data_IF_478495158581
#
_entry.id   IF_478495158581
#
_cell.length_a   1.000
_cell.length_b   1.000
_cell.length_c   1.000
_cell.angle_alpha   90.00
_cell.angle_beta   90.00
_cell.angle_gamma   90.00
#
_symmetry.space_group_name_H-M   'P 1'
#
loop_
_entity.id
_entity.type
_entity.pdbx_description
1 polymer ?
#
# COMPACT_ATOMS: atom_id res chain seq x y z
N UNK A 1 -6.56 -15.43 -0.53
CA UNK A 1 -5.33 -15.15 -0.99
C UNK A 1 -3.67 -15.47 0.29
N UNK A 2 -4.41 -14.72 1.34
CA UNK A 2 -3.85 -14.07 2.19
C UNK A 2 -4.10 -14.66 3.67
N UNK A 3 -5.10 -15.23 3.82
CA UNK A 3 -5.53 -15.55 5.44
C UNK A 3 -5.02 -16.88 5.33
N UNK A 4 -4.33 -17.55 6.50
CA UNK A 4 -3.84 -18.35 6.58
C UNK A 4 -2.31 -18.43 6.52
N UNK A 5 -1.96 -17.45 6.24
CA UNK A 5 -0.32 -17.12 5.93
C UNK A 5 0.25 -16.59 6.79
N UNK A 6 1.47 -16.86 7.83
CA UNK A 6 2.15 -15.71 8.60
C UNK A 6 2.97 -14.85 7.42
N UNK A 7 3.10 -13.78 7.04
CA UNK A 7 3.36 -12.76 5.90
C UNK A 7 4.80 -12.19 6.90
N UNK A 8 5.69 -12.18 7.07
CA UNK A 8 6.84 -11.18 7.66
C UNK A 8 6.28 -9.74 7.42
N UNK A 9 5.86 -9.10 8.71
CA UNK A 9 5.14 -8.06 8.14
C UNK A 9 6.35 -6.63 9.18
N UNK A 10 6.54 -5.46 8.66
CA UNK A 10 7.56 -4.93 9.21
C UNK A 10 7.53 -3.86 10.01
N UNK A 11 5.53 -3.51 10.33
CA UNK A 11 5.08 -2.81 11.41
C UNK A 11 3.78 -2.26 10.56
N UNK A 12 3.29 -1.31 12.02
CA UNK A 12 2.08 -0.79 11.64
C UNK A 12 2.39 0.55 11.20
N UNK A 13 2.38 1.39 10.09
CA UNK A 13 1.91 2.67 9.43
C UNK A 13 0.68 3.56 10.44
N UNK A 14 1.57 4.64 11.17
CA UNK A 14 0.94 5.26 12.03
C UNK A 14 1.42 6.99 11.66
N UNK A 15 2.37 7.40 10.74
CA UNK A 15 2.67 8.50 10.45
C UNK A 15 3.56 8.98 11.22
N UNK A 16 3.68 10.54 11.72
CA UNK A 16 4.53 10.54 12.31
C UNK A 16 4.74 10.11 14.22
N UNK A 17 3.74 9.46 14.37
CA UNK A 17 3.23 8.54 15.40
C UNK A 17 3.62 7.27 16.15
N UNK A 18 4.27 6.88 14.46
CA UNK A 18 4.25 5.98 14.61
C UNK A 18 6.17 5.49 14.36
N UNK A 19 6.63 4.20 14.51
CA UNK A 19 8.37 3.81 14.44
C UNK A 19 8.27 4.64 12.95
N UNK A 20 9.59 5.96 13.27
CA UNK A 20 10.33 6.03 12.13
C UNK A 20 10.57 5.55 11.06
N UNK A 21 11.23 4.02 11.32
CA UNK A 21 11.67 3.18 10.30
C UNK A 21 10.71 2.73 9.17
N UNK A 22 9.20 2.65 10.52
CA UNK A 22 7.84 2.32 9.29
C UNK A 22 7.75 3.04 8.14
N UNK A 23 7.51 4.45 8.99
CA UNK A 23 7.34 6.20 8.59
C UNK A 23 8.53 5.83 7.21
N UNK A 24 9.14 6.07 7.44
CA UNK A 24 10.40 6.04 6.00
C UNK A 24 10.22 5.17 5.00
N UNK A 25 10.22 4.21 5.00
CA UNK A 25 9.19 2.91 4.24
C UNK A 25 8.27 3.06 3.56
N UNK A 26 7.39 4.08 3.94
CA UNK A 26 6.59 4.19 3.35
C UNK A 26 6.24 5.16 2.68
N UNK A 27 7.06 6.23 3.15
CA UNK A 27 6.81 7.92 2.69
C UNK A 27 8.10 7.62 1.58
N UNK A 28 9.22 7.05 1.74
CA UNK A 28 9.98 7.37 0.47
C UNK A 28 9.79 6.34 -0.39
N UNK A 29 8.63 5.47 -0.58
CA UNK A 29 8.02 4.79 -1.61
C UNK A 29 8.18 5.40 -3.44
N UNK A 30 8.87 5.00 -3.95
CA UNK A 30 8.79 5.59 -5.12
C UNK A 30 7.49 5.07 -6.23
N UNK A 31 6.96 3.90 -5.67
CA UNK A 31 5.38 3.37 -6.23
C UNK A 31 4.69 3.06 -4.72
N UNK A 32 3.62 3.54 -3.91
CA UNK A 32 2.95 2.92 -2.80
C UNK A 32 1.94 2.16 -3.39
N UNK A 33 2.11 0.99 -3.52
CA UNK A 33 0.59 0.41 -3.22
C UNK A 33 -0.16 0.34 -2.53
N UNK A 34 -1.49 0.69 -2.49
CA UNK A 34 -2.16 0.86 -1.39
C UNK A 34 -4.14 0.04 -1.53
N UNK A 35 -3.80 -0.83 -0.73
CA UNK A 35 -4.85 -1.97 -1.02
C UNK A 35 -6.01 -1.47 0.12
N UNK A 36 -7.28 -1.06 -0.27
CA UNK A 36 -7.90 -1.06 0.84
C UNK A 36 -7.53 0.02 1.95
N UNK A 37 -6.86 0.81 1.51
CA UNK A 37 -6.50 1.97 2.49
C UNK A 37 -7.18 3.34 2.65
N UNK A 38 -7.77 3.49 3.29
CA UNK A 38 -9.20 4.65 3.32
C UNK A 38 -7.87 5.44 3.78
N UNK A 39 -8.29 6.94 3.43
CA UNK A 39 -7.30 8.02 3.60
C UNK A 39 -7.54 8.94 4.52
N UNK A 40 -7.17 9.42 5.65
CA UNK A 40 -7.94 10.22 6.15
C UNK A 40 -6.47 10.96 7.11
N UNK A 41 -7.28 12.25 6.97
CA UNK A 41 -6.22 13.43 7.96
C UNK A 41 -5.42 13.30 9.09
N UNK A 42 -6.25 12.04 9.76
CA UNK A 42 -5.62 11.75 11.60
C UNK A 42 -4.76 10.34 11.10
N UNK A 43 -4.44 9.91 9.69
CA UNK A 43 -3.35 8.41 9.41
C UNK A 43 -2.00 8.81 9.20
N UNK A 44 -1.93 10.76 8.55
CA UNK A 44 -1.10 10.99 7.95
C UNK A 44 -0.08 12.29 8.64
N UNK A 45 -1.23 12.84 9.90
CA UNK A 45 -0.95 13.59 10.36
C UNK A 45 -1.23 14.87 10.20
N UNK A 46 -1.47 16.24 11.11
CA UNK A 46 -1.68 17.38 11.01
C UNK A 46 -0.86 18.25 10.01
N UNK A 47 -0.29 17.99 9.16
CA UNK A 47 0.94 18.71 8.24
C UNK A 47 1.02 18.16 7.12
N UNK A 48 -0.02 18.26 6.12
CA UNK A 48 0.42 17.90 4.36
C UNK A 48 1.71 17.04 4.31
N UNK A 49 1.57 16.06 3.65
CA UNK A 49 2.63 15.50 2.68
C UNK A 49 3.96 14.47 2.92
N UNK A 50 3.54 13.49 3.69
CA UNK A 50 4.07 12.53 3.82
C UNK A 50 4.09 11.37 2.71
N UNK A 51 3.38 10.93 1.77
CA UNK A 51 3.25 10.49 0.94
C UNK A 51 2.73 11.19 -0.22
N UNK A 52 3.60 10.56 -1.05
CA UNK A 52 3.54 11.25 -2.67
C UNK A 52 2.22 10.58 -3.25
N UNK A 53 0.91 10.91 -3.77
CA UNK A 53 0.32 10.44 -4.16
C UNK A 53 -0.20 9.92 -6.07
N UNK A 54 1.03 11.15 -6.26
CA UNK A 54 1.26 10.94 -7.76
C UNK A 54 1.90 9.90 -8.38
N UNK A 55 2.45 9.43 -7.51
CA UNK A 55 3.57 8.03 -7.59
C UNK A 55 2.31 6.69 -6.46
N UNK A 56 1.64 6.84 -5.92
CA UNK A 56 0.63 5.74 -5.81
C UNK A 56 -0.25 5.11 -6.24
N UNK A 57 -0.43 4.01 -6.20
CA UNK A 57 -1.49 2.72 -7.11
C UNK A 57 -2.58 2.89 -5.58
N UNK A 58 -3.77 3.60 -5.70
CA UNK A 58 -4.92 3.34 -4.56
C UNK A 58 -6.20 2.64 -5.14
N UNK A 59 -6.45 1.37 -4.61
CA UNK A 59 -7.31 0.30 -4.44
C UNK A 59 -8.40 0.23 -3.61
N UNK A 60 -9.45 1.19 -3.81
CA UNK A 60 -10.44 1.51 -3.07
C UNK A 60 -12.15 1.75 -3.59
N UNK A 61 -12.64 1.62 -3.09
CA UNK A 61 -14.52 1.41 -3.45
C UNK A 61 -14.05 0.76 -5.19
N UNK A 62 -14.12 -0.74 -4.97
CA UNK A 62 -13.69 -0.98 -6.61
C UNK A 62 -13.20 -0.10 -7.55
N UNK A 63 -11.84 0.79 -7.40
CA UNK A 63 -11.67 1.78 -8.32
C UNK A 63 -10.02 1.49 -7.85
N UNK A 64 -9.48 1.64 -8.97
CA UNK A 64 -8.34 2.20 -9.04
C UNK A 64 -7.37 2.74 -9.60
N UNK A 65 -7.06 3.46 -8.58
CA UNK A 65 -6.44 4.94 -8.86
C UNK A 65 -5.23 5.18 -9.35
N UNK A 66 -4.22 4.88 -10.07
CA UNK A 66 -2.76 5.54 -10.63
C UNK A 66 -2.27 6.95 -11.66
N UNK A 67 -1.42 7.25 -10.75
CA UNK A 67 -1.44 9.27 -11.32
C UNK A 67 -2.99 9.82 -11.64
N UNK A 68 -2.28 10.07 -13.12
CA UNK A 68 -4.07 10.66 -13.55
C UNK A 68 -5.42 9.86 -14.19
N UNK A 69 -5.15 8.57 -14.01
CA UNK A 69 -5.47 7.46 -14.76
C UNK A 69 -6.87 6.34 -13.42
N UNK A 70 -7.90 6.75 -13.86
CA UNK A 70 -9.43 6.17 -12.82
C UNK A 70 -9.57 4.82 -13.67
N UNK A 71 -9.30 3.58 -13.21
CA UNK A 71 -9.96 2.38 -13.58
C UNK A 71 -11.35 2.00 -12.82
N UNK A 72 -12.33 2.21 -13.01
CA UNK A 72 -13.77 1.46 -12.34
C UNK A 72 -14.52 0.39 -12.33
N UNK A 73 -14.61 -0.19 -11.06
CA UNK A 73 -15.98 -1.30 -11.29
C UNK A 73 -14.31 -2.86 -11.17
N UNK A 74 -12.77 -2.39 -10.93
CA UNK A 74 -12.32 -3.34 -10.37
C UNK A 74 -12.38 -3.33 -9.02
N UNK A 75 -12.70 -4.79 -8.30
CA UNK A 75 -12.70 -5.45 -7.54
C UNK A 75 -11.34 -5.34 -6.69
N UNK A 76 -11.27 -5.08 -5.22
CA UNK A 76 -9.78 -5.38 -5.27
C UNK A 76 -9.14 -6.98 -5.37
N UNK A 77 -10.32 -7.72 -5.32
CA UNK A 77 -10.11 -9.55 -5.44
C UNK A 77 -9.72 -9.76 -6.68
N UNK A 78 -10.44 -8.76 -7.60
CA UNK A 78 -9.88 -9.36 -8.78
C UNK A 78 -8.65 -8.59 -9.27
N UNK A 79 -8.13 -7.45 -8.48
CA UNK A 79 -6.84 -6.80 -8.61
C UNK A 79 -5.49 -7.89 -8.57
N UNK A 80 -6.18 -8.03 -7.19
CA UNK A 80 -5.19 -9.02 -6.30
C UNK A 80 -4.72 -10.57 -7.12
N UNK A 81 -5.59 -11.03 -7.82
CA UNK A 81 -6.10 -12.36 -8.59
C UNK A 81 -4.85 -12.25 -9.99
N UNK A 82 -5.17 -10.88 -10.40
CA UNK A 82 -4.69 -10.70 -11.96
C UNK A 82 -3.46 -10.42 -11.38
N UNK A 83 -3.13 -9.72 -10.48
CA UNK A 83 -1.24 -8.90 -10.41
C UNK A 83 -0.63 -10.67 -9.78
N UNK A 84 -1.14 -11.36 -9.20
CA UNK A 84 -0.56 -12.85 -9.11
C UNK A 84 -0.67 -14.03 -10.08
N UNK A 85 -1.17 -13.60 -11.06
CA UNK A 85 -1.15 -14.71 -12.19
C UNK A 85 -0.04 -13.90 -13.15
N UNK A 86 0.31 -12.23 -12.61
CA UNK A 86 1.24 -11.83 -13.92
C UNK A 86 2.78 -11.85 -13.51
N UNK A 87 2.47 -11.72 -11.83
CA UNK A 87 3.82 -11.26 -11.02
C UNK A 87 4.70 -12.09 -11.10
N UNK A 88 6.24 -11.76 -11.64
CA UNK A 88 7.15 -12.83 -11.06
C UNK A 88 7.63 -12.52 -9.98
N UNK A 89 7.99 -13.90 -9.02
CA UNK A 89 8.85 -13.73 -7.65
C UNK A 89 9.58 -12.87 -7.76
N UNK A 90 10.26 -11.66 -7.11
CA UNK A 90 11.33 -11.13 -6.88
C UNK A 90 12.48 -11.55 -5.72
N UNK A 91 11.80 -12.75 -5.08
CA UNK A 91 12.56 -12.99 -3.98
C UNK A 91 11.72 -13.68 -2.65
N UNK A 92 12.53 -13.89 -1.95
CA UNK A 92 11.21 -14.20 -0.15
C UNK A 92 11.63 -13.10 0.81
N UNK A 93 10.42 -13.01 1.61
CA UNK A 93 10.44 -11.39 1.93
C UNK A 93 11.17 -12.66 3.20
N UNK A 94 12.03 -11.66 4.04
CA UNK A 94 12.79 -12.12 5.65
C UNK A 94 11.51 -11.37 6.70
N UNK A 95 11.96 -12.11 7.55
CA UNK A 95 11.16 -11.47 8.54
C UNK A 95 12.60 -10.09 9.07
N UNK A 96 11.62 -9.12 9.40
CA UNK A 96 12.13 -8.32 10.04
C UNK A 96 12.53 -8.50 11.64
N UNK A 97 13.66 -8.89 12.38
CA UNK A 97 14.16 -8.87 13.67
C UNK A 97 13.46 -8.02 14.51
#
# INVERSE_FOLDING_TARGET
>A
MFAGKVLPLIGTYLGSAGEAHIAHAIESADCLLMLGVIVSDTNFGVSGRNIDMRTSIRVLDRTVVFGHHLYPEVSLEALIDALTELAAPLGHAAPHP
#
